data_IF_513973861740
#
_entry.id   IF_513973861740
#
_cell.length_a   1.000
_cell.length_b   1.000
_cell.length_c   1.000
_cell.angle_alpha   90.00
_cell.angle_beta   90.00
_cell.angle_gamma   90.00
#
_symmetry.space_group_name_H-M   'P 1'
#
loop_
_entity.id
_entity.type
_entity.pdbx_description
1 polymer ?
#
# COMPACT_ATOMS: atom_id res chain seq x y z
N UNK A 1 -3.64 -0.05 22.95
CA UNK A 1 -2.58 -1.30 22.24
C UNK A 1 -2.52 -2.33 23.33
N UNK A 2 -3.02 -3.48 23.66
CA UNK A 2 -2.75 -4.46 24.70
C UNK A 2 -1.58 -5.88 24.20
N UNK A 3 -0.99 -6.25 25.45
CA UNK A 3 0.05 -6.94 24.79
C UNK A 3 -0.46 -8.21 25.70
N UNK A 4 -0.91 -9.35 25.04
CA UNK A 4 -0.92 -10.60 25.93
C UNK A 4 0.24 -11.34 25.80
N UNK A 5 0.92 -11.44 27.00
CA UNK A 5 1.95 -12.82 26.83
C UNK A 5 1.63 -14.23 26.79
N UNK A 6 1.77 -14.99 26.42
CA UNK A 6 1.65 -16.60 27.12
C UNK A 6 3.24 -17.30 26.85
N UNK A 7 3.55 -17.74 27.93
CA UNK A 7 5.05 -18.44 28.14
C UNK A 7 5.81 -19.19 27.17
N UNK A 8 6.55 -17.97 27.18
CA UNK A 8 7.55 -18.35 26.26
C UNK A 8 7.73 -17.66 24.73
N UNK A 9 7.92 -16.45 25.14
CA UNK A 9 8.36 -15.85 24.05
C UNK A 9 8.20 -15.60 22.52
N UNK A 10 6.60 -15.45 22.40
CA UNK A 10 5.65 -15.35 21.34
C UNK A 10 5.34 -13.50 21.73
N UNK A 11 5.51 -12.63 21.62
CA UNK A 11 4.97 -11.32 21.46
C UNK A 11 3.46 -11.09 20.67
N UNK A 12 2.68 -11.08 20.70
CA UNK A 12 1.66 -10.89 20.30
C UNK A 12 1.02 -9.20 19.97
N UNK A 13 0.72 -8.61 19.26
CA UNK A 13 -0.09 -7.65 19.53
C UNK A 13 -1.44 -7.23 18.89
N UNK A 14 -2.47 -7.29 19.32
CA UNK A 14 -3.69 -6.79 18.82
C UNK A 14 -4.13 -5.64 19.07
N UNK A 15 -4.99 -5.01 17.08
CA UNK A 15 -5.36 -4.15 17.48
C UNK A 15 -7.16 -4.24 17.41
N UNK A 16 -7.47 -3.72 17.81
CA UNK A 16 -9.35 -3.53 17.56
C UNK A 16 -9.31 -2.76 16.30
N UNK A 17 -9.64 -3.86 15.56
CA UNK A 17 -10.58 -2.80 14.06
C UNK A 17 -12.23 -3.09 14.22
N UNK A 18 -12.65 -2.15 13.36
CA UNK A 18 -13.89 -1.86 13.56
C UNK A 18 -14.67 -3.12 13.40
N UNK A 19 -14.79 -3.68 13.03
CA UNK A 19 -15.54 -4.99 13.07
C UNK A 19 -14.84 -6.45 13.30
N UNK A 20 -13.70 -6.39 13.54
CA UNK A 20 -12.94 -7.60 14.16
C UNK A 20 -11.70 -7.17 15.09
N UNK A 21 -10.80 -8.26 15.76
CA UNK A 21 -9.40 -8.19 16.06
C UNK A 21 -8.32 -8.48 15.32
N UNK A 22 -7.31 -7.96 14.86
CA UNK A 22 -6.37 -7.85 14.10
C UNK A 22 -5.33 -8.06 15.01
N UNK A 23 -4.81 -9.92 15.27
CA UNK A 23 -3.80 -10.24 15.87
C UNK A 23 -2.58 -10.29 14.77
N UNK A 24 -1.62 -9.50 15.24
CA UNK A 24 0.17 -9.78 14.66
C UNK A 24 1.14 -10.33 15.48
N UNK A 25 2.13 -11.31 14.72
CA UNK A 25 3.01 -11.57 15.28
C UNK A 25 4.10 -10.71 15.50
N UNK A 26 4.81 -10.33 17.02
CA UNK A 26 5.62 -9.84 17.13
C UNK A 26 7.38 -9.69 15.91
N UNK A 27 7.33 -10.82 15.31
CA UNK A 27 8.37 -11.25 14.62
C UNK A 27 8.68 -11.18 13.38
N UNK A 28 9.38 -10.32 12.58
CA UNK A 28 9.46 -9.99 11.25
C UNK A 28 8.97 -10.85 10.48
N UNK A 29 8.33 -11.56 10.05
CA UNK A 29 7.36 -12.27 9.20
C UNK A 29 8.67 -12.48 7.55
N UNK A 30 9.37 -13.57 8.05
CA UNK A 30 10.54 -14.27 6.94
C UNK A 30 9.68 -15.16 5.94
N UNK A 31 9.56 -14.94 5.21
CA UNK A 31 8.67 -15.48 4.18
C UNK A 31 7.43 -16.53 3.78
N UNK A 32 7.00 -16.94 2.52
CA UNK A 32 6.76 -15.86 1.52
C UNK A 32 5.29 -15.86 1.50
N UNK A 33 4.21 -14.41 0.99
CA UNK A 33 2.63 -14.41 0.88
C UNK A 33 2.30 -15.77 1.20
N UNK A 34 2.84 -17.16 0.24
CA UNK A 34 2.05 -18.31 -0.04
C UNK A 34 1.53 -19.10 1.02
N UNK A 35 2.36 -19.54 2.72
CA UNK A 35 1.89 -20.35 3.28
C UNK A 35 0.71 -19.27 4.24
N UNK A 36 0.71 -18.76 4.25
CA UNK A 36 -0.03 -18.16 5.08
C UNK A 36 -1.46 -17.88 4.09
N UNK A 37 -0.96 -17.26 3.44
CA UNK A 37 -2.58 -17.25 2.29
C UNK A 37 -3.05 -18.48 2.00
N UNK A 38 -2.71 -19.89 2.20
CA UNK A 38 -3.01 -21.23 1.82
C UNK A 38 -3.71 -21.39 3.28
N UNK A 39 -3.08 -20.72 4.62
CA UNK A 39 -3.73 -21.16 5.91
C UNK A 39 -5.06 -20.88 5.80
N UNK A 40 -5.15 -19.54 5.44
CA UNK A 40 -6.03 -18.55 5.42
C UNK A 40 -7.24 -19.58 4.75
N UNK A 41 -6.97 -19.72 3.64
CA UNK A 41 -7.97 -20.50 2.48
C UNK A 41 -9.07 -21.17 3.10
N UNK A 42 -7.43 -22.45 3.89
CA UNK A 42 -8.22 -23.69 4.64
C UNK A 42 -8.79 -22.95 5.77
N UNK A 43 -8.43 -22.30 6.70
CA UNK A 43 -9.42 -21.54 7.79
C UNK A 43 -11.07 -21.44 7.44
N UNK A 44 -11.06 -20.49 6.15
CA UNK A 44 -12.19 -20.58 5.13
C UNK A 44 -12.99 -21.47 4.69
N UNK A 45 -12.05 -22.80 4.53
CA UNK A 45 -12.48 -23.43 3.62
C UNK A 45 -13.13 -23.13 2.04
N UNK A 46 -12.22 -22.55 1.66
CA UNK A 46 -12.28 -21.52 0.44
C UNK A 46 -11.20 -21.93 -0.53
N UNK A 47 -10.53 -23.43 -0.31
CA UNK A 47 -9.25 -23.75 -1.48
C UNK A 47 -9.47 -24.29 -2.89
N UNK A 48 -10.79 -24.55 -2.75
CA UNK A 48 -11.40 -25.20 -3.79
C UNK A 48 -11.89 -23.77 -4.69
N UNK A 49 -12.09 -22.22 -4.78
CA UNK A 49 -12.91 -21.07 -4.82
C UNK A 49 -11.39 -20.31 -6.07
N UNK A 50 -12.13 -19.33 -6.60
CA UNK A 50 -10.97 -18.77 -7.48
C UNK A 50 -10.71 -17.44 -5.98
N UNK A 51 -9.55 -17.44 -5.93
CA UNK A 51 -9.30 -16.40 -4.62
C UNK A 51 -8.45 -15.36 -4.74
N UNK A 52 -8.24 -14.48 -4.27
CA UNK A 52 -7.66 -13.05 -4.78
C UNK A 52 -6.69 -13.19 -3.42
N UNK A 53 -5.41 -13.05 -3.30
CA UNK A 53 -4.38 -12.59 -2.44
C UNK A 53 -3.90 -11.30 -2.75
N UNK A 54 -4.24 -10.48 -2.14
CA UNK A 54 -3.74 -8.93 -2.03
C UNK A 54 -2.49 -9.09 -0.47
N UNK A 55 -1.42 -8.67 -1.01
CA UNK A 55 -0.13 -8.99 -0.72
C UNK A 55 0.95 -8.16 -0.50
N UNK A 56 1.13 -7.41 0.65
CA UNK A 56 1.45 -5.74 0.38
C UNK A 56 2.82 -5.59 1.48
N UNK A 57 3.99 -5.25 1.19
CA UNK A 57 4.89 -5.76 2.40
C UNK A 57 5.57 -4.28 2.92
N UNK A 58 6.19 -3.65 3.45
CA UNK A 58 7.13 -2.92 4.13
C UNK A 58 8.84 -3.17 3.79
N UNK A 59 8.96 -4.41 3.34
CA UNK A 59 10.20 -5.03 3.22
C UNK A 59 10.26 -5.42 1.86
N UNK A 60 9.56 -6.30 1.10
CA UNK A 60 9.53 -7.40 0.15
C UNK A 60 8.66 -6.49 -1.03
N UNK A 61 8.57 -7.13 -2.19
CA UNK A 61 7.90 -6.68 -3.67
C UNK A 61 6.54 -6.85 -3.03
N UNK A 62 5.44 -6.32 -3.48
CA UNK A 62 4.21 -6.49 -3.02
C UNK A 62 3.66 -7.30 -4.40
N UNK A 63 2.77 -8.35 -4.08
CA UNK A 63 2.10 -9.62 -5.08
C UNK A 63 0.80 -9.89 -4.99
N UNK A 64 -0.18 -9.40 -5.85
CA UNK A 64 -1.20 -9.17 -5.95
C UNK A 64 -1.91 -10.28 -7.14
N UNK A 65 -2.28 -11.41 -6.50
CA UNK A 65 -2.18 -12.92 -7.46
C UNK A 65 -3.87 -13.15 -7.44
N UNK A 66 -4.35 -13.48 -8.66
CA UNK A 66 -5.29 -14.64 -8.58
C UNK A 66 -4.81 -16.19 -8.46
N UNK A 67 -5.58 -16.68 -7.82
CA UNK A 67 -5.58 -18.24 -8.02
C UNK A 67 -6.55 -18.58 -8.56
N UNK A 68 -6.50 -19.68 -9.67
CA UNK A 68 -7.55 -19.91 -10.34
C UNK A 68 -6.94 -21.74 -10.99
N UNK A 69 -7.72 -22.50 -11.14
CA UNK A 69 -7.52 -23.68 -11.83
C UNK A 69 -6.09 -24.17 -11.68
N UNK A 70 -5.61 -24.30 -10.05
CA UNK A 70 -4.09 -24.35 -9.69
C UNK A 70 -2.85 -23.51 -10.03
N UNK A 71 -3.21 -22.93 -10.89
CA UNK A 71 -2.73 -21.39 -11.39
C UNK A 71 -2.60 -19.99 -10.23
N UNK A 72 -0.92 -19.87 -10.32
CA UNK A 72 -1.13 -18.33 -9.69
C UNK A 72 -0.82 -17.28 -10.67
N UNK A 73 -1.59 -16.28 -10.98
CA UNK A 73 -1.30 -15.06 -12.32
C UNK A 73 -1.33 -13.65 -11.04
N UNK A 74 -0.15 -12.87 -11.56
CA UNK A 74 0.48 -11.59 -11.04
C UNK A 74 -0.49 -10.73 -11.42
N UNK A 75 -1.27 -9.97 -10.77
CA UNK A 75 -2.26 -8.91 -11.74
C UNK A 75 -1.78 -7.77 -11.70
N UNK A 76 -0.25 -7.23 -10.58
CA UNK A 76 -0.44 -5.74 -10.79
C UNK A 76 1.78 -6.07 -10.65
N UNK A 77 2.14 -5.18 -12.09
CA UNK A 77 3.56 -4.91 -11.69
C UNK A 77 3.61 -3.27 -11.33
N UNK A 78 4.82 -3.14 -11.02
CA UNK A 78 5.58 -1.94 -10.91
C UNK A 78 6.67 -1.79 -11.70
N UNK A 79 7.11 -0.13 -12.56
CA UNK A 79 7.97 0.10 -13.20
C UNK A 79 9.26 0.29 -12.10
N UNK A 80 10.31 -0.16 -11.99
CA UNK A 80 11.56 0.04 -11.65
C UNK A 80 12.38 1.62 -11.56
N UNK A 81 12.45 2.50 -11.26
CA UNK A 81 13.17 3.27 -11.19
C UNK A 81 14.19 3.50 -9.95
N UNK A 82 15.82 3.66 -10.93
CA UNK A 82 17.40 3.15 -10.43
C UNK A 82 17.49 4.40 -9.20
N UNK A 83 16.97 5.63 -10.05
CA UNK A 83 16.99 6.72 -8.79
C UNK A 83 16.19 8.22 -8.83
N UNK A 84 15.80 9.23 -8.57
CA UNK A 84 15.35 10.53 -8.68
C UNK A 84 14.99 11.35 -9.74
N UNK A 85 16.53 11.00 -10.46
CA UNK A 85 16.92 11.95 -12.15
C UNK A 85 16.07 11.03 -12.77
N UNK A 86 15.75 9.36 -12.71
CA UNK A 86 14.68 8.91 -13.85
C UNK A 86 13.33 9.07 -13.15
N UNK A 87 12.78 9.10 -12.41
CA UNK A 87 11.10 9.89 -12.40
C UNK A 87 11.21 11.62 -12.36
N UNK A 88 11.92 11.99 -12.27
CA UNK A 88 11.95 13.62 -12.56
C UNK A 88 12.21 13.86 -14.04
N UNK A 89 12.58 13.18 -14.52
CA UNK A 89 12.93 12.86 -16.69
C UNK A 89 11.49 12.35 -17.00
N UNK A 90 11.04 11.21 -15.95
CA UNK A 90 9.81 10.81 -16.16
C UNK A 90 8.49 11.81 -16.22
N UNK A 91 8.79 12.60 -15.04
CA UNK A 91 7.38 13.51 -14.49
C UNK A 91 7.83 14.76 -15.43
N UNK A 92 8.78 15.19 -15.88
CA UNK A 92 8.95 16.10 -17.38
C UNK A 92 8.72 15.64 -18.73
N UNK A 93 8.57 14.33 -18.56
CA UNK A 93 8.39 13.80 -20.21
C UNK A 93 6.85 14.38 -21.45
N UNK A 94 6.42 15.14 -20.81
CA UNK A 94 5.11 15.81 -21.70
C UNK A 94 4.72 17.52 -21.00
N UNK A 95 4.50 18.73 -21.57
CA UNK A 95 4.06 19.99 -20.85
C UNK A 95 3.09 20.40 -19.83
N UNK A 96 2.59 19.43 -19.54
CA UNK A 96 1.85 19.31 -17.93
C UNK A 96 2.75 19.13 -17.18
N UNK A 97 3.18 17.83 -17.16
CA UNK A 97 4.23 17.59 -16.18
C UNK A 97 5.41 18.35 -15.59
N UNK A 98 5.76 18.83 -16.93
CA UNK A 98 7.09 19.73 -16.94
C UNK A 98 6.63 21.04 -16.19
N UNK A 99 5.81 21.09 -16.98
CA UNK A 99 5.08 22.33 -15.91
C UNK A 99 4.73 22.23 -14.28
N UNK A 100 4.76 21.25 -14.14
CA UNK A 100 3.86 20.66 -12.87
C UNK A 100 5.53 21.09 -11.83
N UNK A 101 6.18 20.61 -12.46
CA UNK A 101 7.48 20.04 -11.86
C UNK A 101 8.24 21.46 -11.86
N UNK A 102 8.26 22.49 -13.21
CA UNK A 102 8.89 23.69 -12.74
C UNK A 102 8.28 24.20 -11.79
N UNK A 103 6.82 24.15 -11.33
CA UNK A 103 6.25 25.02 -10.37
C UNK A 103 6.34 24.27 -8.93
N UNK A 104 6.51 23.73 -8.86
CA UNK A 104 6.81 22.43 -7.60
C UNK A 104 8.40 22.86 -7.19
N UNK A 105 9.15 23.18 -8.24
CA UNK A 105 10.81 23.34 -7.75
C UNK A 105 11.13 24.57 -7.23
N UNK A 106 10.04 25.47 -7.77
CA UNK A 106 9.98 26.87 -6.66
C UNK A 106 9.72 27.15 -5.24
N UNK A 107 9.13 26.03 -4.86
CA UNK A 107 8.50 25.65 -3.59
C UNK A 107 9.41 25.03 -2.63
N UNK A 108 9.53 23.81 -2.95
CA UNK A 108 9.95 22.76 -2.62
C UNK A 108 11.29 22.35 -3.64
N UNK A 109 12.27 21.47 -2.53
CA UNK A 109 13.46 21.02 -3.31
C UNK A 109 12.95 19.58 -3.98
N UNK A 110 13.21 18.83 -5.26
CA UNK A 110 13.16 17.43 -5.70
C UNK A 110 14.44 16.65 -5.43
N UNK A 111 14.26 15.80 -4.08
CA UNK A 111 15.35 15.07 -4.09
C UNK A 111 15.78 14.27 -5.30
N UNK A 112 17.28 13.92 -4.65
CA UNK A 112 18.27 13.71 -5.82
C UNK A 112 18.87 11.83 -5.40
N UNK A 113 19.77 11.28 -6.24
CA UNK A 113 20.17 9.93 -6.30
C UNK A 113 19.50 8.81 -5.82
N UNK A 114 19.93 7.61 -5.79
CA UNK A 114 19.72 6.41 -5.77
C UNK A 114 18.46 6.23 -4.89
N UNK A 115 17.24 5.30 -5.61
CA UNK A 115 16.37 5.08 -5.18
C UNK A 115 16.63 3.40 -4.58
N UNK A 116 16.00 2.64 -3.64
CA UNK A 116 16.55 1.67 -2.85
C UNK A 116 15.71 0.62 -3.86
N UNK A 117 14.38 0.94 -4.00
CA UNK A 117 12.97 -0.09 -4.75
C UNK A 117 11.76 0.90 -4.93
N UNK A 118 11.59 -0.08 -6.19
CA UNK A 118 9.74 0.60 -6.75
C UNK A 118 8.87 -0.20 -6.63
N UNK A 119 8.73 -1.15 -6.15
CA UNK A 119 8.77 -2.51 -6.48
C UNK A 119 7.01 -3.23 -5.55
N UNK A 120 6.94 -2.13 -4.08
CA UNK A 120 5.35 -1.94 -3.66
C UNK A 120 4.81 -0.95 -3.50
N UNK A 121 3.94 -0.47 -2.55
CA UNK A 121 3.22 0.95 -2.62
C UNK A 121 4.20 1.46 -1.12
N UNK A 122 5.05 0.33 -0.19
CA UNK A 122 5.48 0.53 1.02
C UNK A 122 6.56 1.70 0.02
N UNK A 123 7.54 1.12 -0.78
CA UNK A 123 8.68 1.67 -1.62
C UNK A 123 7.97 3.15 -2.64
N UNK A 124 6.59 3.29 -2.80
CA UNK A 124 6.40 4.37 -3.59
C UNK A 124 6.13 5.18 -2.44
N UNK A 125 5.14 4.63 -0.98
CA UNK A 125 5.30 5.67 -0.17
C UNK A 125 6.73 6.71 0.28
N UNK A 126 7.97 5.64 0.32
CA UNK A 126 8.54 6.17 0.68
C UNK A 126 9.81 7.13 -0.53
N UNK A 127 9.40 7.00 -2.03
CA UNK A 127 9.33 7.68 -2.93
C UNK A 127 8.93 9.04 -2.80
N UNK A 128 7.96 8.97 -2.58
CA UNK A 128 6.50 10.37 -2.85
C UNK A 128 6.60 11.14 -1.10
N UNK A 129 6.57 10.36 -0.55
CA UNK A 129 7.22 10.99 1.09
C UNK A 129 8.72 11.90 0.82
N UNK A 130 9.40 11.54 0.15
CA UNK A 130 10.86 11.92 -0.50
C UNK A 130 10.61 13.39 -1.03
N UNK A 131 9.77 13.06 -1.67
CA UNK A 131 9.57 14.27 -3.28
C UNK A 131 8.31 15.21 -2.17
N UNK A 132 7.72 14.77 -1.22
CA UNK A 132 6.58 16.06 -0.95
C UNK A 132 6.89 16.55 0.09
N UNK A 133 7.55 16.05 1.25
CA UNK A 133 7.90 16.12 2.30
C UNK A 133 9.77 16.03 2.79
N UNK A 134 10.52 16.13 2.24
CA UNK A 134 11.63 15.16 2.51
C UNK A 134 11.90 14.17 3.98
N UNK A 135 11.46 13.37 3.66
CA UNK A 135 11.12 12.83 4.28
C UNK A 135 11.03 11.16 3.72
N UNK A 136 10.83 10.00 4.84
CA UNK A 136 10.53 8.67 4.40
C UNK A 136 8.94 7.81 4.35
N UNK A 137 9.23 6.88 3.99
CA UNK A 137 7.72 5.92 3.94
C UNK A 137 6.74 6.09 5.49
N UNK A 138 7.94 6.01 6.07
CA UNK A 138 7.10 5.86 7.68
C UNK A 138 7.03 7.30 8.35
N UNK A 139 7.72 8.75 7.82
CA UNK A 139 6.66 9.56 8.19
C UNK A 139 5.34 9.90 7.35
N UNK A 140 5.19 9.40 5.96
CA UNK A 140 3.72 9.67 5.65
C UNK A 140 2.68 8.92 6.04
N UNK A 141 2.92 7.26 6.91
CA UNK A 141 2.42 6.72 7.19
C UNK A 141 2.01 7.04 8.89
N UNK A 142 2.76 7.54 9.78
CA UNK A 142 2.68 8.47 11.02
C UNK A 142 2.02 9.67 11.05
N UNK A 143 2.20 10.11 9.68
CA UNK A 143 1.25 11.72 9.35
C UNK A 143 -0.15 11.35 8.91
N UNK A 144 -0.24 10.07 8.12
CA UNK A 144 -1.65 9.86 7.77
C UNK A 144 -2.86 9.52 8.93
N UNK A 145 -1.72 8.73 10.34
CA UNK A 145 -2.44 8.29 11.30
C UNK A 145 -2.70 9.43 12.46
N UNK A 146 -2.05 10.16 12.11
CA UNK A 146 -2.27 11.69 12.74
C UNK A 146 -3.22 13.07 12.56
N UNK A 147 -3.68 12.62 11.55
CA UNK A 147 -4.91 13.52 10.91
C UNK A 147 -5.77 13.32 11.21
N UNK A 148 -6.30 14.26 11.35
CA UNK A 148 -7.37 14.53 12.17
C UNK A 148 -8.86 14.42 11.54
N UNK A 149 -9.00 14.94 10.16
CA UNK A 149 -9.31 14.64 9.15
C UNK A 149 -9.68 13.32 8.82
N UNK A 150 -11.29 12.58 8.47
CA UNK A 150 -11.48 11.34 8.18
C UNK A 150 -11.73 11.67 6.02
N UNK A 151 -11.04 12.73 5.43
CA UNK A 151 -11.36 12.29 4.30
C UNK A 151 -9.97 13.16 3.93
N UNK A 152 -9.18 12.50 3.01
CA UNK A 152 -7.63 13.06 2.05
C UNK A 152 -8.53 13.72 1.20
N UNK A 153 -7.35 13.78 0.18
CA UNK A 153 -7.47 14.47 -1.30
C UNK A 153 -7.10 12.88 -2.04
N UNK A 154 -7.87 12.67 -3.23
CA UNK A 154 -7.80 11.07 -4.03
C UNK A 154 -6.92 11.35 -5.32
N UNK A 155 -6.11 10.54 -4.44
CA UNK A 155 -4.51 10.24 -5.17
C UNK A 155 -4.37 9.59 -6.07
N UNK A 156 -4.19 9.81 -7.26
CA UNK A 156 -4.06 9.05 -8.61
C UNK A 156 -3.36 7.80 -8.78
N UNK A 157 -4.06 6.53 -8.20
CA UNK A 157 -3.97 5.52 -8.09
C UNK A 157 -4.09 4.72 -8.95
N UNK A 158 -3.36 4.77 -10.46
CA UNK A 158 -3.74 4.17 -11.67
C UNK A 158 -2.63 3.11 -12.23
N UNK A 159 -3.50 2.35 -13.15
CA UNK A 159 -2.76 0.97 -13.39
C UNK A 159 -2.95 1.42 -15.16
N UNK A 160 -2.61 0.57 -16.34
CA UNK A 160 -2.71 0.45 -17.44
C UNK A 160 -2.04 -1.17 -17.74
N UNK A 161 -2.68 -1.74 -18.35
CA UNK A 161 -2.29 -3.44 -18.52
C UNK A 161 -1.86 -4.13 -17.36
N UNK A 162 -2.18 -4.41 -16.23
CA UNK A 162 -1.58 -4.39 -14.90
C UNK A 162 0.06 -3.69 -14.26
N UNK A 163 0.54 -2.48 -15.32
CA UNK A 163 1.14 -2.11 -14.78
C UNK A 163 0.72 -0.36 -14.26
N UNK A 164 0.87 -0.05 -12.66
CA UNK A 164 1.20 0.90 -11.75
C UNK A 164 1.78 2.18 -12.27
N UNK A 165 1.05 2.89 -12.70
CA UNK A 165 1.51 4.49 -13.30
C UNK A 165 1.85 5.30 -12.12
N UNK A 166 3.29 4.80 -11.36
CA UNK A 166 4.07 5.67 -10.61
C UNK A 166 4.36 6.86 -11.16
N UNK A 167 3.68 7.46 -11.97
CA UNK A 167 3.87 9.10 -12.62
C UNK A 167 3.05 9.83 -12.12
N UNK A 168 1.64 9.14 -12.07
CA UNK A 168 0.70 10.04 -11.91
C UNK A 168 0.31 10.05 -10.70
N UNK A 169 0.74 8.87 -9.63
CA UNK A 169 0.56 8.77 -8.03
C UNK A 169 1.36 10.01 -7.64
N UNK A 170 2.81 9.92 -8.21
CA UNK A 170 4.03 11.36 -8.03
C UNK A 170 3.07 12.07 -8.04
N UNK A 171 2.91 13.01 -9.02
CA UNK A 171 2.14 14.03 -9.73
C UNK A 171 1.01 14.54 -8.95
N UNK A 172 0.24 13.83 -8.74
CA UNK A 172 -1.01 13.78 -8.17
C UNK A 172 -0.75 14.51 -6.34
N UNK A 173 0.29 13.98 -5.95
CA UNK A 173 0.69 14.55 -4.45
C UNK A 173 1.47 15.84 -4.45
N UNK A 174 1.97 16.24 -6.02
CA UNK A 174 2.84 17.41 -5.85
C UNK A 174 2.05 18.39 -6.04
N UNK A 175 0.60 18.03 -7.13
CA UNK A 175 -0.39 19.29 -7.01
C UNK A 175 -0.85 19.56 -5.91
N UNK A 176 -1.75 18.50 -4.75
CA UNK A 176 -2.33 18.52 -3.73
C UNK A 176 -0.71 19.49 -2.90
N UNK A 177 0.17 19.25 -3.00
CA UNK A 177 1.41 19.98 -2.16
C UNK A 177 1.61 21.23 -2.48
N UNK A 178 1.58 21.49 -3.52
CA UNK A 178 1.92 23.20 -4.36
C UNK A 178 0.52 23.92 -4.11
N UNK A 179 -0.79 23.36 -3.60
CA UNK A 179 -2.08 23.74 -3.44
C UNK A 179 -2.03 24.15 -1.80
N UNK A 180 -1.40 23.91 -1.03
CA UNK A 180 -1.28 24.35 0.25
C UNK A 180 -1.63 23.36 0.94
N UNK A 181 -2.13 22.13 0.60
CA UNK A 181 -2.97 20.85 1.36
C UNK A 181 -2.08 20.47 2.65
N UNK A 182 -2.60 20.34 3.67
CA UNK A 182 -1.81 20.09 4.69
C UNK A 182 -1.22 18.44 4.63
N UNK A 183 0.24 18.41 5.66
CA UNK A 183 0.66 17.14 5.46
C UNK A 183 -0.25 15.90 5.48
N UNK A 184 -0.46 16.43 7.02
CA UNK A 184 -1.26 14.90 7.52
C UNK A 184 -2.19 14.59 6.66
N UNK A 185 -3.29 15.46 6.31
CA UNK A 185 -4.16 15.18 5.28
C UNK A 185 -4.02 14.80 3.85
N UNK A 186 -2.79 14.86 3.39
CA UNK A 186 -2.43 14.79 2.49
C UNK A 186 -1.51 13.11 2.01
N UNK A 187 -1.22 13.15 3.49
CA UNK A 187 -0.79 11.72 3.80
C UNK A 187 -2.09 10.64 3.90
N UNK A 188 -3.11 11.28 4.15
CA UNK A 188 -4.38 10.46 5.14
C UNK A 188 -4.66 10.40 3.63
N UNK A 189 -4.60 11.19 2.52
CA UNK A 189 -5.61 10.63 1.49
C UNK A 189 -4.43 9.45 0.74
N UNK A 190 -3.19 9.56 0.52
CA UNK A 190 -2.51 8.60 -0.30
C UNK A 190 -3.03 7.00 0.26
N UNK A 191 -3.39 6.96 2.19
CA UNK A 191 -3.64 5.78 2.49
C UNK A 191 -4.84 5.52 2.28
N UNK A 192 -5.91 6.38 2.26
CA UNK A 192 -7.02 6.22 1.61
C UNK A 192 -7.34 5.56 0.11
N UNK A 193 -6.84 6.00 -0.52
CA UNK A 193 -6.88 6.04 -2.05
C UNK A 193 -5.95 4.93 -2.59
N UNK A 194 -5.30 4.48 -1.95
CA UNK A 194 -4.49 3.05 -1.99
C UNK A 194 -5.94 1.69 -2.11
N UNK A 195 -6.57 1.68 -1.33
CA UNK A 195 -7.55 0.97 -0.69
C UNK A 195 -8.63 1.42 -1.90
N UNK A 196 -9.27 2.49 -1.84
CA UNK A 196 -10.08 2.73 -3.01
C UNK A 196 -9.43 1.86 -4.52
N UNK A 197 -8.62 2.29 -4.45
CA UNK A 197 -7.42 2.00 -6.06
C UNK A 197 -7.92 0.26 -5.98
N UNK A 198 -7.49 -0.13 -4.80
CA UNK A 198 -7.86 -1.81 -4.85
C UNK A 198 -8.86 -1.98 -5.27
N UNK A 199 -9.65 -2.15 -4.52
CA UNK A 199 -11.43 -2.16 -4.42
C UNK A 199 -11.91 -1.98 -5.58
N UNK A 200 -11.52 -1.07 -6.73
CA UNK A 200 -11.67 -0.74 -8.03
C UNK A 200 -11.07 -1.92 -8.85
N UNK A 201 -9.70 -1.65 -8.41
CA UNK A 201 -8.76 -2.65 -9.45
C UNK A 201 -9.51 -4.19 -9.55
N UNK A 202 -10.09 -4.15 -8.32
CA UNK A 202 -10.66 -5.78 -7.86
C UNK A 202 -11.64 -6.04 -8.95
N UNK A 203 -12.33 -5.34 -9.23
CA UNK A 203 -13.60 -5.24 -10.25
C UNK A 203 -13.30 -5.73 -11.57
N UNK A 204 -12.30 -5.85 -11.86
CA UNK A 204 -12.02 -6.36 -12.78
C UNK A 204 -11.69 -7.67 -13.37
N UNK A 205 -11.57 -8.37 -12.31
CA UNK A 205 -11.81 -9.96 -12.34
C UNK A 205 -12.89 -10.31 -11.60
N UNK A 206 -13.25 -11.50 -11.97
CA UNK A 206 -14.11 -12.85 -11.56
C UNK A 206 -13.65 -13.50 -10.39
N UNK A 207 -13.60 -13.23 -9.29
CA UNK A 207 -13.01 -13.61 -7.99
C UNK A 207 -13.90 -14.20 -6.96
N UNK A 208 -14.18 -15.06 -6.31
CA UNK A 208 -14.76 -15.51 -4.91
C UNK A 208 -14.73 -14.58 -4.15
N UNK A 209 -13.38 -14.86 -3.19
CA UNK A 209 -12.84 -13.83 -2.51
C UNK A 209 -11.64 -13.53 -2.37
N UNK A 210 -11.63 -11.65 -2.24
CA UNK A 210 -10.29 -11.12 -1.29
C UNK A 210 -9.86 -11.89 0.35
N UNK A 211 -8.12 -11.94 0.19
CA UNK A 211 -7.66 -11.89 1.09
C UNK A 211 -6.69 -11.16 1.03
N UNK A 212 -5.92 -10.63 2.29
CA UNK A 212 -5.09 -9.81 2.91
C UNK A 212 -4.13 -10.24 3.75
N UNK A 213 -2.80 -10.42 3.03
CA UNK A 213 -1.58 -10.71 3.63
C UNK A 213 -0.59 -9.75 3.81
N UNK A 214 0.18 -9.96 4.46
CA UNK A 214 1.92 -9.07 4.96
C UNK A 214 1.85 -7.58 5.29
N UNK A 215 3.09 -7.45 5.66
CA UNK A 215 2.97 -6.65 6.76
C UNK A 215 3.04 -5.19 6.91
N UNK A 216 2.10 -4.60 5.92
CA UNK A 216 1.49 -3.28 5.31
C UNK A 216 0.13 -3.68 6.25
N UNK A 217 -0.54 -3.75 6.06
CA UNK A 217 -1.99 -4.01 6.62
C UNK A 217 -1.51 -4.36 8.50
N UNK A 218 -0.58 -4.63 8.77
CA UNK A 218 -0.32 -4.42 10.07
C UNK A 218 -0.37 -2.80 10.90
N UNK A 219 -0.84 -2.33 9.78
CA UNK A 219 -0.48 -0.66 10.44
C UNK A 219 -2.52 -0.45 10.02
N UNK A 220 -2.91 -0.44 11.36
CA UNK A 220 -4.47 -0.36 11.28
C UNK A 220 -5.03 0.55 10.35
N UNK A 221 -4.64 1.72 9.68
CA UNK A 221 -5.09 2.40 9.15
C UNK A 221 -5.35 1.57 7.05
N UNK A 222 -4.42 0.70 7.11
CA UNK A 222 -4.50 -0.15 5.92
C UNK A 222 -5.76 -1.40 6.25
N UNK A 223 -5.05 -1.60 7.38
CA UNK A 223 -6.52 -3.17 7.98
C UNK A 223 -7.63 -2.68 8.25
N UNK A 224 -8.47 -1.38 8.48
CA UNK A 224 -9.54 -0.58 8.64
C UNK A 224 -9.81 -0.23 7.44
N UNK A 225 -9.28 0.15 6.85
CA UNK A 225 -10.15 0.40 5.12
C UNK A 225 -9.97 -0.85 4.24
N UNK A 226 -8.94 -1.64 4.46
CA UNK A 226 -9.50 -2.83 3.68
C UNK A 226 -10.39 -3.87 4.25
N UNK A 227 -10.73 -3.82 5.33
CA UNK A 227 -11.97 -4.50 6.43
C UNK A 227 -13.12 -3.47 5.41
N UNK A 228 -13.22 -2.27 5.79
CA UNK A 228 -14.46 -2.14 5.75
C UNK A 228 -14.91 -2.05 3.53
N UNK A 229 -13.78 -2.00 2.59
CA UNK A 229 -13.86 -1.52 1.26
C UNK A 229 -14.24 -2.49 0.58
N UNK A 230 -12.60 -3.38 0.73
CA UNK A 230 -12.68 -4.60 0.15
C UNK A 230 -13.11 -5.79 0.68
N UNK A 231 -13.90 -5.82 1.81
CA UNK A 231 -14.45 -7.08 2.64
C UNK A 231 -13.59 -8.30 2.40
N UNK A 232 -12.17 -7.85 2.80
CA UNK A 232 -11.22 -8.33 2.56
C UNK A 232 -10.97 -9.59 3.87
N UNK A 233 -10.39 -11.32 3.73
CA UNK A 233 -10.70 -11.45 4.73
C UNK A 233 -8.99 -11.97 4.54
N UNK A 234 -9.38 -12.23 6.48
CA UNK A 234 -8.01 -12.80 7.01
C UNK A 234 -7.73 -13.32 8.23
N UNK A 235 -6.77 -14.33 8.57
CA UNK A 235 -6.33 -15.29 9.35
C UNK A 235 -7.22 -14.44 10.49
N UNK A 236 -8.44 -15.25 11.43
CA UNK A 236 -8.80 -15.03 13.02
C UNK A 236 -7.82 -15.49 13.95
N UNK A 237 -6.84 -16.17 13.75
CA UNK A 237 -5.75 -16.56 14.67
C UNK A 237 -4.31 -15.95 14.28
N UNK A 238 -4.28 -15.98 13.07
CA UNK A 238 -2.35 -15.27 12.73
C UNK A 238 -2.81 -13.99 12.02
N UNK A 239 -3.81 -13.20 11.59
CA UNK A 239 -4.24 -11.73 11.27
C UNK A 239 -3.39 -11.95 9.75
N UNK A 240 -2.65 -10.85 9.70
CA UNK A 240 -1.72 -10.73 8.19
C UNK A 240 -0.76 -10.80 7.80
#
# INVERSE_FOLDING_TARGET
VNFVSVNGEIKLKASVLDERILVTRNKPQRDPNTPLFKEICSEYNINDKVNINIALSKVKPDAIKIYKDSKAIDLLKFKEFKNFEEIKEAIASDDVGNRLLNNFQKEFEFPTGKIKNSDSFYALFDIVSKVLFGKDAFYLIESAKDSILKKGPSIDYKEENGEFDTIKFIRSGMSFRLAGVDNNVLAFGYAESLIYFLDRFLENYEYDNAIITGCLFEEKIFANFAQKHLKAKFSNYLGV
#
